data_IF_868600246467
#
_entry.id   IF_868600246467
#
_cell.length_a   1.000
_cell.length_b   1.000
_cell.length_c   1.000
_cell.angle_alpha   90.00
_cell.angle_beta   90.00
_cell.angle_gamma   90.00
#
_symmetry.space_group_name_H-M   'P 1'
#
loop_
_entity.id
_entity.type
_entity.pdbx_description
1 polymer ?
#
# COMPACT_ATOMS: atom_id res chain seq x y z
N UNK A 1 -18.38 -16.33 7.97
CA UNK A 1 -18.37 -15.00 7.12
C UNK A 1 -17.61 -15.28 5.55
N UNK A 2 -17.84 -14.58 4.71
CA UNK A 2 -18.03 -14.18 3.21
C UNK A 2 -16.23 -14.09 3.07
N UNK A 3 -15.73 -14.58 2.01
CA UNK A 3 -14.64 -14.23 1.27
C UNK A 3 -14.58 -12.66 1.29
N UNK A 4 -15.79 -12.10 1.05
CA UNK A 4 -15.56 -10.22 0.77
C UNK A 4 -15.20 -9.62 1.81
N UNK A 5 -15.74 -9.99 3.38
CA UNK A 5 -15.06 -9.43 4.39
C UNK A 5 -13.41 -9.86 4.78
N UNK A 6 -13.25 -10.97 4.51
CA UNK A 6 -11.90 -11.59 4.90
C UNK A 6 -10.94 -10.84 3.84
N UNK A 7 -11.29 -10.56 2.54
CA UNK A 7 -10.16 -9.85 1.31
C UNK A 7 -10.36 -8.05 2.22
N UNK A 8 -11.37 -7.65 2.63
CA UNK A 8 -11.48 -6.30 2.89
C UNK A 8 -10.80 -6.29 4.23
N UNK A 9 -10.18 -7.05 5.39
CA UNK A 9 -9.76 -7.24 6.37
C UNK A 9 -8.34 -6.80 6.07
N UNK A 10 -7.59 -8.29 4.93
CA UNK A 10 -6.65 -7.82 4.48
C UNK A 10 -6.56 -7.06 3.91
N UNK A 11 -6.77 -5.97 2.89
CA UNK A 11 -6.63 -5.00 2.50
C UNK A 11 -6.14 -3.98 3.40
N UNK A 12 -7.21 -3.91 4.08
CA UNK A 12 -7.16 -2.75 5.18
C UNK A 12 -5.78 -2.56 6.26
N UNK A 13 -5.47 -4.03 6.36
CA UNK A 13 -4.35 -4.33 7.26
C UNK A 13 -2.88 -3.83 6.60
N UNK A 14 -2.93 -4.13 4.77
CA UNK A 14 -1.96 -3.67 3.68
C UNK A 14 -2.03 -1.79 4.04
N UNK A 15 -3.02 -1.95 4.33
CA UNK A 15 -2.77 -0.17 3.96
C UNK A 15 -2.55 0.23 5.27
N UNK A 16 -3.01 0.07 6.27
CA UNK A 16 -2.32 0.77 7.60
C UNK A 16 -1.50 -0.02 7.88
N UNK A 17 -0.65 -1.06 8.01
CA UNK A 17 0.93 -0.76 8.09
C UNK A 17 1.34 -0.26 7.13
N UNK A 18 1.03 0.02 5.78
CA UNK A 18 2.16 0.80 5.06
C UNK A 18 2.06 2.57 5.36
N UNK A 19 0.32 2.55 6.07
CA UNK A 19 0.73 4.40 6.79
C UNK A 19 1.38 4.50 7.92
N UNK A 20 1.77 3.48 8.88
CA UNK A 20 2.27 3.37 9.44
C UNK A 20 3.99 3.44 9.93
N UNK A 21 4.11 2.53 9.24
CA UNK A 21 5.85 2.34 8.67
C UNK A 21 6.38 3.30 7.96
N UNK A 22 7.93 3.72 8.26
CA UNK A 22 8.83 4.64 7.69
C UNK A 22 9.63 4.09 6.73
N UNK A 23 9.53 2.66 6.92
CA UNK A 23 10.70 1.72 6.15
C UNK A 23 10.82 1.90 4.64
N UNK A 24 9.36 2.15 4.05
CA UNK A 24 9.13 2.15 2.63
C UNK A 24 8.96 0.93 2.76
N UNK A 25 8.23 -0.24 2.87
CA UNK A 25 8.68 -1.56 2.21
C UNK A 25 8.24 -1.96 1.18
N UNK A 26 8.87 -3.25 0.70
CA UNK A 26 8.51 -3.72 -0.77
C UNK A 26 7.35 -4.74 -0.14
N UNK A 27 7.03 -5.36 -1.25
CA UNK A 27 5.89 -6.37 -1.17
C UNK A 27 5.95 -7.45 -0.34
N UNK A 28 7.31 -8.02 -0.10
CA UNK A 28 7.43 -9.22 0.50
C UNK A 28 7.88 -8.82 2.04
N UNK A 29 8.11 -7.66 2.28
CA UNK A 29 8.33 -7.28 3.83
C UNK A 29 6.60 -6.93 3.92
N UNK A 30 5.90 -6.63 3.08
CA UNK A 30 4.34 -6.42 3.79
C UNK A 30 4.20 -7.48 4.19
N UNK A 31 4.09 -8.58 3.39
CA UNK A 31 3.20 -10.20 3.38
C UNK A 31 3.99 -10.69 4.41
N UNK A 32 5.37 -10.59 4.78
CA UNK A 32 6.16 -11.07 5.96
C UNK A 32 5.28 -10.61 7.36
N UNK A 33 5.34 -9.20 7.23
CA UNK A 33 5.14 -8.57 8.28
C UNK A 33 3.71 -8.67 8.98
N UNK A 34 2.45 -9.26 7.95
CA UNK A 34 1.15 -9.51 8.46
C UNK A 34 1.03 -10.86 7.85
N UNK A 35 1.55 -11.95 7.88
CA UNK A 35 1.56 -13.24 7.53
C UNK A 35 1.20 -14.10 8.71
N UNK A 36 1.80 -13.98 9.95
CA UNK A 36 1.49 -13.88 11.33
C UNK A 36 -0.04 -13.99 11.90
N UNK A 37 -0.35 -12.59 11.28
CA UNK A 37 -2.20 -12.51 11.60
C UNK A 37 -2.84 -13.11 10.78
N UNK A 38 -2.45 -12.87 9.38
CA UNK A 38 -3.30 -13.34 8.39
C UNK A 38 -2.68 -14.96 7.45
N UNK A 39 -3.04 -15.82 8.73
CA UNK A 39 -2.06 -17.15 8.03
C UNK A 39 -2.55 -17.45 6.76
N UNK A 40 -3.69 -17.40 5.60
CA UNK A 40 -3.92 -17.43 4.51
C UNK A 40 -3.97 -16.02 3.57
N UNK A 41 -2.86 -14.85 4.00
CA UNK A 41 -2.85 -14.28 3.18
C UNK A 41 -1.72 -14.94 2.03
N UNK A 42 -1.88 -14.58 0.88
CA UNK A 42 -0.68 -14.98 -0.23
C UNK A 42 -0.01 -13.70 -0.60
N UNK A 43 1.30 -13.95 -1.19
CA UNK A 43 1.90 -12.74 -1.57
C UNK A 43 1.37 -12.37 -2.92
N UNK A 44 0.70 -13.02 -3.77
CA UNK A 44 -0.08 -12.36 -4.87
C UNK A 44 -1.21 -11.66 -4.24
N UNK A 45 -1.97 -11.83 -2.98
CA UNK A 45 -2.74 -10.52 -2.94
C UNK A 45 -2.43 -9.51 -2.17
N UNK A 46 -1.08 -9.54 -1.93
CA UNK A 46 -0.46 -8.81 -1.62
C UNK A 46 -0.10 -7.35 -2.43
N UNK A 47 0.53 -8.28 -3.62
CA UNK A 47 0.97 -7.44 -4.96
C UNK A 47 -0.89 -6.61 -5.19
N UNK A 48 -1.76 -7.93 -5.64
CA UNK A 48 -2.67 -7.12 -6.54
C UNK A 48 -3.52 -5.49 -5.17
N UNK A 49 -3.48 -5.60 -4.01
CA UNK A 49 -3.90 -4.53 -3.37
C UNK A 49 -3.03 -3.46 -3.97
N UNK A 50 -1.30 -3.67 -3.61
CA UNK A 50 -0.44 -2.56 -3.84
C UNK A 50 -0.79 -2.00 -4.86
N UNK A 51 -1.05 -2.83 -6.34
CA UNK A 51 -1.10 -1.96 -7.83
C UNK A 51 -2.29 -1.53 -7.30
N UNK A 52 -3.68 -1.76 -6.48
CA UNK A 52 -4.74 -1.22 -7.22
C UNK A 52 -4.53 -0.11 -5.84
N UNK A 53 -4.00 0.43 -4.89
CA UNK A 53 -3.94 1.60 -3.94
C UNK A 53 -3.13 2.53 -4.49
N UNK A 54 -1.93 1.90 -5.63
CA UNK A 54 -0.77 2.58 -6.30
C UNK A 54 -2.11 3.37 -7.19
N UNK A 55 -2.64 2.92 -7.74
CA UNK A 55 -3.46 3.19 -8.71
C UNK A 55 -4.75 4.27 -8.54
N UNK A 56 -5.24 4.22 -7.28
CA UNK A 56 -5.88 4.89 -6.44
C UNK A 56 -5.19 6.27 -6.25
N UNK A 57 -3.58 6.28 -5.98
CA UNK A 57 -3.37 7.35 -5.44
C UNK A 57 -2.78 6.86 -3.47
N UNK A 58 -3.71 6.06 -3.50
CA UNK A 58 -3.27 5.94 -1.57
C UNK A 58 -1.88 5.66 -1.32
N UNK A 59 -1.34 4.78 -2.16
CA UNK A 59 0.00 4.76 -1.69
C UNK A 59 0.99 5.64 -3.31
N UNK A 60 1.84 5.63 -2.67
CA UNK A 60 3.19 5.97 -3.85
C UNK A 60 4.26 5.07 -3.77
N UNK A 61 4.36 4.44 -4.93
CA UNK A 61 6.29 3.63 -5.09
C UNK A 61 6.95 4.98 -5.16
N UNK A 62 7.96 4.59 -3.83
CA UNK A 62 9.16 5.67 -3.79
C UNK A 62 10.58 5.03 -4.61
N UNK A 63 9.97 4.40 -5.51
CA UNK A 63 11.42 4.03 -6.19
C UNK A 63 12.05 2.21 -6.18
N UNK A 64 12.93 2.31 -6.54
CA UNK A 64 13.53 0.65 -6.68
C UNK A 64 14.64 0.67 -6.20
N UNK A 65 14.84 0.13 -5.00
CA UNK A 65 16.02 -0.39 -4.53
C UNK A 65 16.65 -1.84 -4.66
N UNK A 66 17.61 -2.13 -5.36
CA UNK A 66 18.29 -3.37 -5.91
C UNK A 66 17.50 -4.35 -6.71
N UNK A 67 16.58 -3.73 -7.27
CA UNK A 67 15.78 -3.95 -8.20
C UNK A 67 14.20 -4.51 -7.79
N UNK A 68 13.72 -3.77 -6.49
CA UNK A 68 12.59 -4.25 -5.75
C UNK A 68 11.71 -3.12 -5.34
N UNK A 69 10.43 -3.09 -5.67
CA UNK A 69 10.02 -1.77 -5.98
C UNK A 69 9.50 -1.35 -4.38
N UNK A 70 10.05 -0.19 -3.65
CA UNK A 70 9.50 -0.09 -2.49
C UNK A 70 8.39 1.46 -2.54
N UNK A 71 7.12 1.51 -1.18
CA UNK A 71 6.20 2.33 -1.47
C UNK A 71 6.10 2.85 0.01
N UNK A 72 4.91 3.65 -0.22
CA UNK A 72 5.00 4.41 0.73
C UNK A 72 3.64 4.50 0.92
N UNK A 73 2.67 4.62 2.21
CA UNK A 73 1.29 5.29 2.31
C UNK A 73 1.02 6.41 2.38
N UNK A 74 1.97 7.18 3.23
CA UNK A 74 1.85 8.41 3.87
C UNK A 74 1.80 9.40 2.42
N UNK A 75 0.73 9.31 1.78
CA UNK A 75 0.14 10.04 0.29
C UNK A 75 -0.13 11.23 0.74
N UNK A 76 0.58 12.10 1.44
CA UNK A 76 -0.08 13.37 1.96
C UNK A 76 -0.98 14.52 1.08
N UNK A 77 -1.99 14.84 0.83
CA UNK A 77 -2.21 15.64 -0.44
C UNK A 77 -2.36 16.92 0.12
N UNK A 78 -1.68 17.42 0.93
CA UNK A 78 -2.07 18.73 1.58
C UNK A 78 -0.60 19.48 0.61
N UNK A 79 -0.98 19.19 0.33
CA UNK A 79 -0.16 19.76 -0.27
C UNK A 79 0.08 19.64 -1.39
N UNK A 80 -1.12 19.04 -1.30
CA UNK A 80 -1.12 19.02 -2.48
C UNK A 80 -1.88 19.22 -3.51
N UNK A 81 -1.87 19.37 -3.44
CA UNK A 81 -3.06 19.39 -4.03
C UNK A 81 -2.57 18.98 -5.07
N UNK A 82 -2.62 18.86 -5.08
CA UNK A 82 -2.47 19.17 -5.83
C UNK A 82 -2.23 18.40 -6.37
N UNK A 83 -2.53 18.91 -6.74
CA UNK A 83 -2.52 18.32 -7.19
C UNK A 83 -3.10 18.23 -8.12
N UNK A 84 -2.93 18.16 -8.33
CA UNK A 84 -3.19 17.87 -8.54
C UNK A 84 -3.29 18.32 -8.86
N UNK A 85 -3.78 18.88 -9.13
CA UNK A 85 -3.22 19.15 -8.90
C UNK A 85 -3.53 19.64 -9.28
N UNK A 86 -3.07 19.50 -9.13
CA UNK A 86 -3.11 19.86 -9.78
C UNK A 86 -2.86 20.38 -9.74
N UNK A 87 -3.19 20.50 -9.86
CA UNK A 87 -3.56 21.33 -10.02
C UNK A 87 -3.28 21.51 -10.17
N UNK A 88 -3.19 22.20 -9.96
CA UNK A 88 -3.47 22.92 -9.63
C UNK A 88 -2.98 23.13 -10.08
N UNK A 89 -3.39 23.94 -9.79
CA UNK A 89 -3.11 24.75 -9.78
C UNK A 89 -2.95 24.84 -9.72
N UNK A 90 -2.71 25.38 -9.58
CA UNK A 90 -3.04 25.89 -9.80
C UNK A 90 -2.02 26.10 -9.77
#
# INVERSE_FOLDING_TARGET
MDSTTKQFRKRNAILAYLRQTKEHPSAEMVFNHLKPDYPDLSLGTVYRNLSMFKNKGEIMSVGTVNGVERFDGNTNPHVHYTKRKKRVAI
#
